data_IF_201552203813
#
_entry.id   IF_201552203813
#
_cell.length_a   1.000
_cell.length_b   1.000
_cell.length_c   1.000
_cell.angle_alpha   90.00
_cell.angle_beta   90.00
_cell.angle_gamma   90.00
#
_symmetry.space_group_name_H-M   'P 1'
#
loop_
_entity.id
_entity.type
_entity.pdbx_description
1 polymer ?
#
# COMPACT_ATOMS: atom_id res chain seq x y z
N UNK A 1 25.44 -1.70 -39.37
CA UNK A 1 25.42 -0.31 -39.14
C UNK A 1 23.63 -0.28 -39.08
N UNK A 2 23.29 -0.37 -40.62
CA UNK A 2 21.39 -0.35 -40.64
C UNK A 2 20.75 -1.02 -39.56
N UNK A 3 21.07 -2.12 -38.81
CA UNK A 3 20.41 -3.20 -37.94
C UNK A 3 20.32 -2.66 -36.79
N UNK A 4 21.56 -2.04 -36.60
CA UNK A 4 21.35 -1.05 -35.05
C UNK A 4 20.79 -0.05 -34.95
N UNK A 5 20.83 1.36 -35.90
CA UNK A 5 19.73 2.25 -36.10
C UNK A 5 18.58 1.80 -36.31
N UNK A 6 17.93 0.99 -36.89
CA UNK A 6 16.54 0.59 -36.78
C UNK A 6 15.94 0.04 -35.63
N UNK A 7 17.03 -0.83 -34.93
CA UNK A 7 17.16 -1.08 -33.64
C UNK A 7 16.94 0.18 -33.07
N UNK A 8 17.49 0.64 -32.68
CA UNK A 8 17.45 2.21 -32.09
C UNK A 8 16.11 2.58 -32.07
N UNK A 9 16.32 3.16 -33.58
CA UNK A 9 15.17 3.82 -34.11
C UNK A 9 13.61 3.41 -33.23
N UNK A 10 13.51 2.06 -33.38
CA UNK A 10 12.16 1.36 -33.20
C UNK A 10 11.79 1.09 -31.37
N UNK A 11 13.28 1.59 -30.80
CA UNK A 11 13.13 1.52 -29.40
C UNK A 11 12.38 2.35 -29.11
N UNK A 12 12.67 3.83 -29.95
CA UNK A 12 12.82 5.45 -29.59
C UNK A 12 11.62 5.58 -29.63
N UNK A 13 10.69 5.26 -30.89
CA UNK A 13 9.41 4.84 -31.51
C UNK A 13 8.62 4.42 -30.12
N UNK A 14 8.70 3.45 -29.66
CA UNK A 14 8.07 2.47 -28.49
C UNK A 14 8.44 3.39 -27.69
N UNK A 15 9.51 4.20 -27.02
CA UNK A 15 8.89 4.71 -26.01
C UNK A 15 8.33 6.25 -26.13
N UNK A 16 8.77 6.40 -27.05
CA UNK A 16 7.69 7.75 -27.19
C UNK A 16 5.97 7.76 -27.23
N UNK A 17 5.55 6.30 -28.15
CA UNK A 17 4.49 5.69 -27.78
C UNK A 17 3.94 5.44 -26.29
N UNK A 18 4.65 4.76 -25.35
CA UNK A 18 4.79 4.46 -24.22
C UNK A 18 4.27 6.05 -23.31
N UNK A 19 4.89 6.79 -23.34
CA UNK A 19 4.94 8.10 -23.16
C UNK A 19 3.21 9.21 -23.36
N UNK A 20 3.21 8.88 -24.93
CA UNK A 20 1.86 9.01 -25.20
C UNK A 20 0.61 8.71 -24.50
N UNK A 21 0.70 7.45 -24.76
CA UNK A 21 -0.35 6.67 -24.15
C UNK A 21 -0.32 6.52 -22.40
N UNK A 22 0.83 7.14 -21.80
CA UNK A 22 0.66 7.47 -20.36
C UNK A 22 -0.13 8.74 -19.72
N UNK A 23 -0.17 9.63 -20.96
CA UNK A 23 -1.37 10.95 -20.30
C UNK A 23 -2.52 10.62 -20.04
N UNK A 24 -2.60 10.65 -18.44
CA UNK A 24 -4.00 10.21 -18.04
C UNK A 24 -4.62 11.61 -18.74
N UNK A 25 -5.64 11.06 -19.03
CA UNK A 25 -6.49 12.22 -19.69
C UNK A 25 -8.08 12.89 -18.41
N UNK A 26 -7.54 14.01 -18.12
CA UNK A 26 -8.59 14.45 -17.47
C UNK A 26 -8.52 15.86 -17.56
N UNK A 27 -9.65 16.57 -16.93
CA UNK A 27 -9.01 18.20 -16.16
C UNK A 27 -8.11 18.63 -15.39
N UNK A 28 -7.35 19.45 -15.74
CA UNK A 28 -6.15 20.11 -14.90
C UNK A 28 -6.87 20.61 -13.63
N UNK A 29 -8.01 21.20 -13.42
CA UNK A 29 -8.37 21.98 -12.45
C UNK A 29 -9.37 21.21 -11.82
N UNK A 30 -9.52 19.93 -11.53
CA UNK A 30 -10.13 19.02 -10.59
C UNK A 30 -9.40 18.12 -9.64
N UNK A 31 -8.01 17.93 -10.07
CA UNK A 31 -6.91 17.17 -10.01
C UNK A 31 -6.34 17.15 -8.58
N UNK A 32 -6.59 16.29 -7.50
CA UNK A 32 -5.55 16.57 -6.19
C UNK A 32 -3.84 17.09 -6.43
N UNK A 33 -3.30 17.32 -5.90
CA UNK A 33 -2.26 18.12 -5.85
C UNK A 33 -1.59 16.51 -5.91
N UNK A 34 -0.62 16.75 -6.58
CA UNK A 34 0.57 15.75 -6.83
C UNK A 34 1.36 15.24 -8.36
N UNK A 35 2.04 14.03 -8.18
CA UNK A 35 2.66 14.12 -9.22
C UNK A 35 2.95 12.30 -9.55
N UNK A 36 2.71 11.56 -11.01
CA UNK A 36 2.14 10.22 -11.29
C UNK A 36 3.43 9.62 -11.51
N UNK A 37 4.73 10.57 -11.68
CA UNK A 37 6.08 9.92 -11.53
C UNK A 37 6.14 9.33 -13.24
N UNK A 38 7.17 8.56 -13.24
CA UNK A 38 7.42 8.19 -14.83
C UNK A 38 6.81 7.15 -15.53
N UNK A 39 6.17 6.95 -16.63
CA UNK A 39 5.56 5.83 -17.27
C UNK A 39 5.94 4.82 -16.98
N UNK A 40 5.16 3.61 -16.20
CA UNK A 40 4.90 2.13 -15.83
C UNK A 40 5.39 2.36 -14.22
N UNK A 41 6.81 2.82 -14.17
CA UNK A 41 7.09 2.57 -12.92
C UNK A 41 6.53 4.15 -12.12
N UNK A 42 6.12 4.99 -11.84
CA UNK A 42 6.10 5.83 -11.36
C UNK A 42 6.46 6.32 -10.34
N UNK A 43 6.04 6.32 -9.06
CA UNK A 43 7.38 6.85 -7.60
C UNK A 43 7.20 5.26 -6.86
N UNK A 44 7.18 4.26 -7.60
CA UNK A 44 7.37 3.22 -6.81
C UNK A 44 8.49 2.12 -6.48
N UNK A 45 9.55 3.03 -7.16
CA UNK A 45 11.47 3.14 -6.62
C UNK A 45 11.19 3.65 -5.20
N UNK A 46 10.96 4.78 -5.48
CA UNK A 46 11.34 6.11 -4.27
C UNK A 46 10.58 5.21 -3.02
N UNK A 47 9.27 4.78 -3.02
CA UNK A 47 8.89 4.29 -2.35
C UNK A 47 9.39 2.93 -1.75
N UNK A 48 9.65 1.73 -2.73
CA UNK A 48 10.16 0.86 -2.21
C UNK A 48 11.61 1.16 -1.81
N UNK A 49 12.26 1.96 -1.95
CA UNK A 49 14.12 2.30 -1.52
C UNK A 49 13.68 3.12 -0.01
N UNK A 50 12.84 3.58 0.04
CA UNK A 50 12.68 4.18 1.66
C UNK A 50 11.75 3.17 2.37
N UNK A 51 11.42 2.25 2.07
CA UNK A 51 11.03 0.71 2.50
C UNK A 51 12.07 0.05 3.02
N UNK A 52 13.07 -0.34 1.73
CA UNK A 52 14.25 -0.80 2.19
C UNK A 52 15.03 -0.36 2.79
N UNK A 53 15.19 1.05 3.23
CA UNK A 53 15.75 1.88 4.13
C UNK A 53 15.49 1.53 5.45
N UNK A 54 14.23 1.14 5.92
CA UNK A 54 13.34 0.82 7.15
C UNK A 54 13.13 1.92 7.45
N UNK A 55 12.65 2.84 6.60
CA UNK A 55 11.83 4.08 6.52
C UNK A 55 10.66 4.44 5.86
N UNK A 56 9.45 3.62 5.76
CA UNK A 56 8.46 3.30 4.48
C UNK A 56 7.42 4.81 4.83
N UNK A 57 7.41 5.40 6.07
CA UNK A 57 6.84 6.58 6.41
C UNK A 57 7.73 7.77 5.77
N UNK A 58 8.67 7.56 5.36
CA UNK A 58 9.48 8.56 4.59
C UNK A 58 8.77 9.46 3.60
N UNK A 59 8.00 8.19 2.39
CA UNK A 59 7.83 8.31 1.53
C UNK A 59 6.41 9.27 1.56
N UNK A 60 5.67 8.92 2.44
CA UNK A 60 4.44 9.51 3.02
C UNK A 60 4.87 11.25 3.38
N UNK A 61 5.49 11.12 4.39
CA UNK A 61 5.74 12.71 5.24
C UNK A 61 6.37 13.54 3.94
N UNK A 62 7.56 12.94 3.27
CA UNK A 62 8.05 13.76 2.11
C UNK A 62 6.78 14.69 1.32
N UNK A 63 5.61 13.70 0.87
CA UNK A 63 4.55 14.22 -0.09
C UNK A 63 3.87 14.78 0.28
N UNK A 64 4.03 14.77 1.49
CA UNK A 64 2.33 15.79 2.44
C UNK A 64 3.13 16.93 2.48
N UNK A 65 4.55 17.18 2.71
CA UNK A 65 5.57 17.98 2.95
C UNK A 65 5.34 19.13 1.93
N UNK A 66 5.33 18.40 0.54
CA UNK A 66 5.58 18.86 -0.98
C UNK A 66 4.25 19.08 -1.36
N UNK A 67 3.52 18.12 -1.08
CA UNK A 67 1.81 18.75 -2.51
C UNK A 67 1.43 19.03 -1.34
N UNK A 68 0.28 18.23 -0.67
CA UNK A 68 -0.66 18.95 0.48
C UNK A 68 -0.81 18.18 1.66
N UNK A 69 -1.45 18.65 2.50
CA UNK A 69 -1.15 17.60 4.18
C UNK A 69 -2.52 16.97 4.44
N UNK A 70 -3.43 17.09 2.83
CA UNK A 70 -4.73 16.38 3.04
C UNK A 70 -4.92 15.10 1.80
N UNK A 71 -4.47 15.41 1.00
CA UNK A 71 -4.41 14.38 -0.03
C UNK A 71 -3.56 14.78 -1.47
N UNK A 72 -2.82 13.85 -2.02
CA UNK A 72 -2.01 13.85 -2.71
C UNK A 72 -1.92 13.03 -3.43
N UNK A 73 -1.65 13.10 -4.95
CA UNK A 73 -1.55 11.89 -5.56
C UNK A 73 -0.38 11.41 -6.41
N UNK A 74 -0.22 10.40 -6.37
CA UNK A 74 1.02 9.10 -6.84
C UNK A 74 0.85 8.27 -7.95
N UNK A 75 1.46 7.18 -8.24
CA UNK A 75 1.90 6.33 -9.11
C UNK A 75 2.56 5.20 -8.27
N UNK A 76 1.91 4.15 -7.87
CA UNK A 76 2.26 2.81 -6.90
C UNK A 76 2.06 1.57 -7.70
N UNK A 77 3.24 0.92 -7.96
CA UNK A 77 2.64 -0.76 -8.61
C UNK A 77 1.91 -0.80 -9.68
N UNK A 78 2.50 0.12 -10.61
CA UNK A 78 1.67 0.45 -12.17
C UNK A 78 0.41 1.07 -11.78
N UNK A 79 0.08 1.37 -10.88
CA UNK A 79 -1.06 1.97 -10.86
C UNK A 79 -1.43 3.54 -10.06
N UNK A 80 -2.17 4.31 -10.83
CA UNK A 80 -2.46 5.49 -10.39
C UNK A 80 -3.01 5.31 -9.16
N UNK A 81 -2.85 6.47 -8.01
CA UNK A 81 -3.33 6.03 -6.53
C UNK A 81 -3.31 7.64 -5.88
N UNK A 82 -4.40 7.73 -5.65
CA UNK A 82 -4.66 8.61 -4.82
C UNK A 82 -4.55 8.64 -2.83
N UNK A 83 -3.99 9.01 -2.60
CA UNK A 83 -3.76 9.00 -1.23
C UNK A 83 -4.07 9.96 -0.39
N UNK A 84 -4.63 9.73 0.79
CA UNK A 84 -6.15 10.69 1.65
C UNK A 84 -4.99 10.52 2.91
N UNK A 85 -4.56 11.80 3.97
CA UNK A 85 -3.61 12.40 4.72
C UNK A 85 -4.33 12.57 5.80
N UNK A 86 -4.36 12.34 6.78
CA UNK A 86 -4.77 12.92 8.51
C UNK A 86 -5.84 12.37 8.75
N UNK A 87 -6.56 12.84 9.72
CA UNK A 87 -7.70 12.15 10.36
C UNK A 87 -9.05 12.15 9.38
N UNK A 88 -9.01 13.42 9.05
CA UNK A 88 -9.97 13.88 7.65
C UNK A 88 -9.92 12.66 6.90
N UNK A 89 -9.01 12.41 6.27
CA UNK A 89 -8.94 11.79 4.97
C UNK A 89 -9.23 10.27 5.51
N UNK A 90 -8.70 9.42 6.75
CA UNK A 90 -8.51 8.32 7.54
C UNK A 90 -10.87 8.09 7.85
N UNK A 91 -10.75 8.84 8.42
CA UNK A 91 -12.31 9.38 8.46
C UNK A 91 -13.22 8.76 7.64
N UNK A 92 -12.59 10.00 6.50
CA UNK A 92 -13.93 9.76 5.22
C UNK A 92 -13.79 8.26 4.65
N UNK A 93 -12.67 7.66 4.20
CA UNK A 93 -12.39 6.35 4.10
C UNK A 93 -12.83 5.15 4.72
N UNK A 94 -12.83 5.27 6.27
CA UNK A 94 -13.57 4.52 6.84
C UNK A 94 -15.13 4.64 7.31
N UNK A 95 -15.42 5.79 6.70
CA UNK A 95 -17.28 5.87 7.58
C UNK A 95 -17.91 5.36 5.61
N UNK A 96 -17.35 5.36 4.87
CA UNK A 96 -17.83 5.31 3.29
C UNK A 96 -17.27 3.59 2.48
N UNK A 97 -17.11 2.58 3.78
CA UNK A 97 -16.28 1.33 3.28
C UNK A 97 -17.59 0.56 2.99
N UNK A 98 -17.77 0.24 1.42
CA UNK A 98 -18.58 -0.53 0.99
C UNK A 98 -19.70 0.17 0.27
N UNK A 99 -19.66 1.46 0.75
CA UNK A 99 -20.87 2.51 -0.03
C UNK A 99 -19.72 3.34 -1.33
N UNK A 100 -19.01 4.15 -0.74
CA UNK A 100 -17.95 4.66 -2.30
C UNK A 100 -16.63 4.20 -2.54
N UNK A 101 -16.17 3.60 -1.40
CA UNK A 101 -14.48 2.71 -1.68
C UNK A 101 -14.90 1.66 -1.09
N UNK A 102 -14.46 0.34 -1.99
CA UNK A 102 -14.36 -0.40 -1.66
C UNK A 102 -12.70 -1.48 -1.55
N UNK A 103 -12.47 -2.04 -0.48
CA UNK A 103 -10.95 -2.99 -0.37
C UNK A 103 -10.58 -3.38 -1.76
N UNK A 104 -9.45 -2.68 -2.15
CA UNK A 104 -9.30 -3.14 -3.38
C UNK A 104 -7.26 -3.32 -3.04
N UNK A 105 -6.42 -4.55 -3.59
CA UNK A 105 -5.36 -4.57 -3.74
C UNK A 105 -4.86 -4.41 -5.21
N UNK A 106 -3.45 -3.83 -5.38
CA UNK A 106 -2.73 -4.28 -7.14
C UNK A 106 -2.55 -5.84 -7.02
N UNK A 107 -2.92 -6.73 -8.11
CA UNK A 107 -2.30 -7.47 -8.85
C UNK A 107 -1.21 -7.99 -8.07
N UNK A 108 0.03 -7.36 -7.92
CA UNK A 108 1.29 -7.39 -7.82
C UNK A 108 1.87 -8.12 -6.53
N UNK A 109 0.44 -6.84 -5.74
CA UNK A 109 0.71 -7.02 -4.04
C UNK A 109 -0.11 -8.54 -3.69
N UNK A 110 -1.18 -8.89 -4.37
CA UNK A 110 -1.98 -10.60 -4.28
C UNK A 110 -0.99 -11.17 -4.62
N UNK A 111 0.11 -11.27 -5.56
CA UNK A 111 0.73 -12.10 -6.28
C UNK A 111 1.78 -12.12 -5.03
N UNK A 112 2.56 -11.65 -4.20
CA UNK A 112 3.54 -11.66 -3.33
C UNK A 112 3.06 -12.33 -1.98
N UNK A 113 1.13 -11.71 -1.36
CA UNK A 113 0.53 -12.55 -0.93
C UNK A 113 -0.44 -13.41 -0.46
N UNK A 114 -0.07 -14.20 -1.49
CA UNK A 114 -0.91 -15.15 -2.32
C UNK A 114 -1.78 -16.10 -0.86
N UNK A 115 -0.61 -16.80 0.09
CA UNK A 115 -1.13 -17.46 0.87
C UNK A 115 -1.63 -16.99 2.07
N UNK A 116 -1.76 -15.38 2.61
CA UNK A 116 -2.47 -14.73 3.73
C UNK A 116 -3.69 -14.52 3.10
N UNK A 117 -3.69 -13.96 1.61
CA UNK A 117 -4.86 -13.06 1.44
C UNK A 117 -5.98 -14.01 0.26
N UNK A 118 -6.32 -15.16 0.74
CA UNK A 118 -7.28 -15.37 -0.01
C UNK A 118 -8.73 -14.34 0.01
N UNK A 119 -8.94 -13.39 -0.88
CA UNK A 119 -9.84 -12.06 -0.89
C UNK A 119 -10.80 -12.86 -0.26
N UNK A 120 -11.17 -12.71 1.04
CA UNK A 120 -12.35 -13.17 1.83
C UNK A 120 -13.58 -11.53 1.29
N UNK A 121 -14.31 -12.14 0.48
CA UNK A 121 -15.09 -11.66 -0.12
C UNK A 121 -15.79 -10.38 0.71
N UNK A 122 -15.93 -9.48 0.51
CA UNK A 122 -16.36 -8.65 1.23
C UNK A 122 -17.35 -8.85 2.22
N UNK A 123 -18.23 -9.63 2.02
CA UNK A 123 -19.18 -10.39 3.17
C UNK A 123 -18.47 -11.36 4.37
N UNK A 124 -17.58 -11.61 3.85
CA UNK A 124 -16.40 -13.12 4.95
C UNK A 124 -15.47 -11.47 5.40
N UNK A 125 -14.73 -10.88 5.54
CA UNK A 125 -14.44 -9.71 6.32
C UNK A 125 -15.12 -8.98 6.99
N UNK A 126 -16.65 -8.94 6.56
CA UNK A 126 -17.97 -8.05 7.07
C UNK A 126 -18.38 -9.30 8.48
N UNK A 127 -18.40 -10.50 7.93
CA UNK A 127 -18.44 -11.71 9.06
C UNK A 127 -17.54 -11.69 10.03
N UNK A 128 -16.65 -11.73 9.87
CA UNK A 128 -15.33 -11.94 10.55
C UNK A 128 -15.27 -10.28 11.67
N UNK A 129 -15.42 -9.46 10.93
CA UNK A 129 -15.93 -7.74 11.67
C UNK A 129 -17.04 -7.71 12.51
N UNK A 130 -17.87 -8.61 12.43
CA UNK A 130 -18.97 -9.08 13.61
C UNK A 130 -18.85 -9.82 14.65
N UNK A 131 -17.89 -11.07 13.92
CA UNK A 131 -17.31 -11.75 15.39
C UNK A 131 -16.34 -11.24 16.16
N UNK A 132 -15.49 -10.54 15.56
CA UNK A 132 -14.46 -9.52 16.68
C UNK A 132 -14.82 -9.45 17.84
N UNK A 133 -15.91 -8.55 17.75
CA UNK A 133 -16.29 -7.50 19.11
C UNK A 133 -16.26 -8.81 20.35
N UNK A 134 -16.99 -10.17 20.00
CA UNK A 134 -17.17 -10.75 20.85
C UNK A 134 -15.87 -11.74 21.14
N UNK A 135 -14.99 -12.31 20.68
CA UNK A 135 -13.72 -12.44 20.89
C UNK A 135 -12.84 -11.12 21.33
N UNK A 136 -13.16 -10.15 21.45
CA UNK A 136 -12.41 -9.16 21.95
C UNK A 136 -13.06 -8.44 23.36
N UNK A 137 -14.01 -9.41 24.06
CA UNK A 137 -14.74 -9.06 25.07
C UNK A 137 -13.55 -8.86 26.24
N UNK A 138 -13.72 -8.14 27.52
CA UNK A 138 -12.67 -8.26 28.46
C UNK A 138 -12.37 -9.29 28.77
N UNK A 139 -13.90 -10.36 29.13
CA UNK A 139 -13.83 -11.53 29.87
C UNK A 139 -12.99 -12.66 28.74
N UNK A 140 -12.88 -12.49 27.49
CA UNK A 140 -12.84 -13.34 26.56
C UNK A 140 -10.86 -13.01 26.88
N UNK A 141 -10.37 -12.26 26.36
CA UNK A 141 -9.51 -11.37 26.87
C UNK A 141 -8.74 -11.68 27.75
N UNK A 142 -9.41 -12.01 28.76
CA UNK A 142 -8.79 -12.17 30.35
C UNK A 142 -8.01 -13.30 30.09
N UNK A 143 -8.82 -14.54 29.72
CA UNK A 143 -8.19 -15.77 29.39
C UNK A 143 -7.10 -15.63 28.11
N UNK A 144 -7.24 -15.33 27.44
CA UNK A 144 -5.75 -15.00 26.34
C UNK A 144 -4.86 -14.31 27.15
N UNK A 145 -4.97 -13.31 28.05
CA UNK A 145 -3.81 -12.72 28.23
C UNK A 145 -2.72 -14.12 29.15
N UNK A 146 -3.75 -14.99 30.14
CA UNK A 146 -2.36 -15.69 31.13
C UNK A 146 -2.03 -16.89 29.80
N UNK A 147 -2.54 -17.36 28.82
CA UNK A 147 -1.86 -17.68 27.93
C UNK A 147 -0.82 -16.87 27.03
N UNK A 148 -1.12 -15.77 26.71
CA UNK A 148 -0.44 -14.59 25.57
C UNK A 148 1.16 -14.72 27.18
N UNK A 149 0.84 -14.41 27.92
CA UNK A 149 2.06 -13.94 28.60
C UNK A 149 3.22 -15.34 29.15
N UNK A 150 2.05 -16.41 29.06
CA UNK A 150 3.10 -17.58 29.30
C UNK A 150 3.92 -17.83 28.16
N UNK A 151 2.89 -18.02 27.18
CA UNK A 151 3.92 -18.33 25.73
C UNK A 151 5.12 -17.34 25.41
N UNK A 152 4.82 -15.73 25.78
CA UNK A 152 5.62 -14.72 25.96
C UNK A 152 6.58 -15.22 26.50
N UNK A 153 6.66 -15.16 27.72
CA UNK A 153 7.37 -15.74 28.98
C UNK A 153 8.61 -16.90 28.64
N UNK A 154 7.88 -17.67 28.25
CA UNK A 154 8.36 -19.32 27.50
C UNK A 154 9.71 -18.71 26.39
N UNK A 155 8.82 -17.60 25.42
CA UNK A 155 10.01 -17.67 24.15
C UNK A 155 11.22 -16.35 25.09
N UNK A 156 11.13 -15.71 25.82
CA UNK A 156 11.91 -14.75 26.04
C UNK A 156 13.05 -16.02 27.58
N UNK A 157 13.04 -16.76 27.69
CA UNK A 157 13.32 -17.31 28.72
C UNK A 157 14.35 -18.18 27.57
N UNK A 158 13.59 -19.14 26.38
CA UNK A 158 14.19 -20.29 26.02
C UNK A 158 15.28 -19.35 24.62
N UNK A 159 14.28 -18.68 24.21
CA UNK A 159 15.23 -18.28 22.71
C UNK A 159 15.98 -16.97 22.54
N UNK A 160 15.61 -16.45 23.78
CA UNK A 160 16.19 -14.72 23.55
C UNK A 160 17.36 -14.82 24.57
N UNK A 161 17.26 -15.22 25.98
CA UNK A 161 18.30 -15.33 27.28
C UNK A 161 19.34 -15.73 26.60
N UNK A 162 18.87 -17.18 26.04
CA UNK A 162 19.84 -18.19 25.87
C UNK A 162 20.82 -18.02 24.05
N UNK A 163 20.29 -16.95 23.40
CA UNK A 163 21.14 -16.13 22.29
C UNK A 163 21.84 -15.22 22.43
N UNK A 164 21.75 -14.66 23.71
CA UNK A 164 23.19 -13.42 24.36
C UNK A 164 24.48 -13.86 23.73
N UNK A 165 24.87 -13.65 22.92
CA UNK A 165 26.36 -13.75 22.13
C UNK A 165 26.39 -12.62 21.19
#
# INVERSE_FOLDING_TARGET
MEILYASLLGFFLLVIYFFYNHKSGGNANLRPPGKTGFPVIGETLEFLSAGWKGHPEKFIFDRIAKYSSYVFRTSLLGSPAVVFCGAAGNKFLFSNENKLVQAWSPSSIDRIFQHSTKKSTSKEALRLKQMFPNLLKPLALQGYLGLMDTVAHRHFVTDWEKKGH
#
